data_IF_525429967453
#
_entry.id   IF_525429967453
#
_cell.length_a   1.000
_cell.length_b   1.000
_cell.length_c   1.000
_cell.angle_alpha   90.00
_cell.angle_beta   90.00
_cell.angle_gamma   90.00
#
_symmetry.space_group_name_H-M   'P 1'
#
loop_
_entity.id
_entity.type
_entity.pdbx_description
1 polymer ?
#
# COMPACT_ATOMS: atom_id res chain seq x y z
N UNK A 1 27.82 7.50 39.37
CA UNK A 1 27.52 8.14 38.73
C UNK A 1 26.90 7.09 37.40
N UNK A 2 25.93 6.01 37.56
CA UNK A 2 25.25 5.00 36.68
C UNK A 2 24.34 4.88 36.08
N UNK A 3 23.55 6.36 37.03
CA UNK A 3 21.80 6.33 36.32
C UNK A 3 21.61 7.18 35.20
N UNK A 4 23.03 8.15 34.78
CA UNK A 4 22.98 9.37 33.57
C UNK A 4 22.95 8.51 32.28
N UNK A 5 23.99 6.95 32.12
CA UNK A 5 23.23 6.56 30.89
C UNK A 5 22.63 5.79 30.83
N UNK A 6 22.11 5.32 31.85
CA UNK A 6 20.82 4.24 31.67
C UNK A 6 20.13 4.91 31.33
N UNK A 7 19.11 6.47 31.75
CA UNK A 7 18.26 6.99 31.34
C UNK A 7 18.86 8.13 29.69
N UNK A 8 19.71 8.06 29.73
CA UNK A 8 20.43 8.24 28.35
C UNK A 8 20.28 7.01 27.13
N UNK A 9 20.52 5.86 27.23
CA UNK A 9 19.85 4.61 26.85
C UNK A 9 18.64 4.12 26.61
N UNK A 10 17.66 4.57 27.73
CA UNK A 10 15.89 4.33 27.29
C UNK A 10 15.44 5.74 26.63
N UNK A 11 16.06 7.09 26.50
CA UNK A 11 16.11 8.11 25.57
C UNK A 11 15.45 7.77 23.92
N UNK A 12 17.10 7.33 23.80
CA UNK A 12 17.59 6.87 22.05
C UNK A 12 16.50 5.19 21.78
N UNK A 13 15.67 4.67 22.64
CA UNK A 13 14.35 3.50 22.02
C UNK A 13 13.22 4.21 22.28
N UNK A 14 13.13 5.37 22.28
CA UNK A 14 11.83 5.91 22.49
C UNK A 14 11.74 7.03 21.38
N UNK A 15 12.68 7.22 20.67
CA UNK A 15 12.43 8.16 19.02
C UNK A 15 12.55 7.03 17.81
N UNK A 16 12.82 5.97 18.03
CA UNK A 16 12.69 4.66 16.78
C UNK A 16 10.98 4.70 16.92
N UNK A 17 10.12 4.60 17.43
CA UNK A 17 8.47 4.29 18.05
C UNK A 17 7.93 5.68 17.51
N UNK A 18 8.54 6.52 17.31
CA UNK A 18 8.11 7.97 16.33
C UNK A 18 8.16 7.80 15.29
N UNK A 19 8.76 7.00 14.58
CA UNK A 19 9.43 7.11 12.99
C UNK A 19 8.33 5.96 12.21
N UNK A 20 6.89 5.59 13.08
CA UNK A 20 6.17 4.63 12.11
C UNK A 20 4.51 4.77 13.00
N UNK A 21 4.53 6.09 13.46
CA UNK A 21 3.61 6.65 14.60
C UNK A 21 2.03 6.74 13.49
N UNK A 22 2.32 6.39 12.19
CA UNK A 22 1.16 6.28 11.44
C UNK A 22 1.89 4.49 10.50
N UNK A 23 1.36 3.56 10.54
CA UNK A 23 1.32 2.47 9.52
C UNK A 23 1.50 2.93 8.37
N UNK A 24 1.93 1.44 7.37
CA UNK A 24 2.15 1.71 5.95
C UNK A 24 1.14 1.90 5.10
N UNK A 25 1.17 3.19 4.01
CA UNK A 25 0.64 3.91 3.44
C UNK A 25 -0.70 2.62 2.81
N UNK A 26 -1.89 2.67 2.29
CA UNK A 26 -2.36 1.82 2.03
C UNK A 26 -3.60 2.61 1.03
N UNK A 27 -3.79 1.81 -0.30
CA UNK A 27 -4.46 2.32 -1.34
C UNK A 27 -5.92 3.03 -1.04
N UNK A 28 -6.73 3.71 -1.57
CA UNK A 28 -7.87 4.14 -0.81
C UNK A 28 -8.65 4.56 -2.24
N UNK A 29 -9.43 3.27 -2.53
CA UNK A 29 -10.66 3.31 -3.18
C UNK A 29 -11.85 4.09 -2.86
N UNK A 30 -12.00 5.55 -1.87
CA UNK A 30 -13.13 6.00 -1.39
C UNK A 30 -13.55 6.76 -2.92
N UNK A 31 -12.70 7.47 -3.37
CA UNK A 31 -13.00 8.11 -4.80
C UNK A 31 -11.65 8.31 -5.44
N UNK A 32 -11.75 8.95 -6.39
CA UNK A 32 -10.43 8.70 -7.21
C UNK A 32 -9.80 9.79 -6.89
N UNK A 33 -9.77 11.04 -6.14
CA UNK A 33 -8.92 12.20 -5.55
C UNK A 33 -8.47 11.35 -4.56
N UNK A 34 -8.98 10.57 -3.65
CA UNK A 34 -8.08 9.48 -2.71
C UNK A 34 -7.26 8.46 -2.93
N UNK A 35 -7.92 8.23 -4.22
CA UNK A 35 -7.06 6.69 -4.58
C UNK A 35 -6.02 7.57 -5.38
N UNK A 36 -5.46 8.36 -6.25
CA UNK A 36 -4.79 8.99 -6.66
C UNK A 36 -3.96 9.86 -5.55
N UNK A 37 -4.01 10.25 -4.49
CA UNK A 37 -3.27 10.82 -3.56
C UNK A 37 -3.23 9.81 -2.05
N UNK A 38 -3.49 8.63 -2.65
CA UNK A 38 -2.94 7.04 -1.84
C UNK A 38 -1.89 6.51 -2.44
N UNK A 39 -2.28 6.23 -3.81
CA UNK A 39 -0.85 5.87 -4.98
C UNK A 39 0.41 6.47 -4.53
N UNK A 40 -0.06 8.13 -4.74
CA UNK A 40 1.28 8.91 -4.50
C UNK A 40 2.23 8.87 -3.06
N UNK A 41 1.38 8.86 -1.89
CA UNK A 41 1.78 8.65 -0.83
C UNK A 41 2.73 7.26 -0.66
N UNK A 42 2.18 5.34 -1.37
CA UNK A 42 2.73 4.46 -0.94
C UNK A 42 3.91 4.85 -2.04
N UNK A 43 4.18 5.25 -3.37
CA UNK A 43 5.23 5.33 -3.52
C UNK A 43 6.31 6.41 -3.25
N UNK A 44 5.78 7.52 -2.76
CA UNK A 44 7.01 8.01 -1.76
C UNK A 44 7.64 7.55 -0.77
N UNK A 45 7.12 6.47 -0.20
CA UNK A 45 7.69 5.44 0.64
C UNK A 45 8.78 4.58 0.40
N UNK A 46 8.31 4.18 -1.12
CA UNK A 46 9.04 3.31 -2.07
C UNK A 46 10.69 3.65 -2.50
N UNK A 47 11.59 2.90 -2.69
CA UNK A 47 12.21 3.20 -3.53
C UNK A 47 12.62 2.64 -4.99
N UNK A 48 12.85 2.93 -5.72
CA UNK A 48 12.91 3.29 -7.22
C UNK A 48 12.45 1.56 -7.84
N UNK A 49 13.42 0.82 -7.32
CA UNK A 49 12.81 -0.50 -7.91
C UNK A 49 11.58 -1.07 -7.11
N UNK A 50 11.46 -1.02 -5.98
CA UNK A 50 10.16 -1.06 -5.40
C UNK A 50 8.84 -0.24 -5.75
N UNK A 51 8.96 0.73 -6.26
CA UNK A 51 8.04 1.52 -7.24
C UNK A 51 7.38 0.96 -8.02
N UNK A 52 8.63 0.45 -9.50
CA UNK A 52 8.56 -0.64 -10.42
C UNK A 52 7.90 -1.05 -10.58
N UNK A 53 8.00 -2.44 -9.23
CA UNK A 53 7.59 -3.52 -8.73
C UNK A 53 5.92 -3.61 -8.28
N UNK A 54 5.53 -2.41 -7.55
CA UNK A 54 4.52 -1.61 -6.90
C UNK A 54 3.44 -1.75 -8.10
N UNK A 55 4.15 -0.73 -8.94
CA UNK A 55 3.60 -0.18 -10.36
C UNK A 55 2.79 -1.24 -11.14
N UNK A 56 3.95 -2.00 -11.49
CA UNK A 56 3.46 -3.58 -12.31
C UNK A 56 2.39 -4.65 -11.64
N UNK A 57 2.74 -4.50 -10.32
CA UNK A 57 1.55 -5.61 -9.50
C UNK A 57 0.35 -4.96 -9.62
N UNK A 58 0.18 -3.37 -9.40
CA UNK A 58 -0.99 -3.12 -9.39
C UNK A 58 -1.64 -3.31 -10.76
N UNK A 59 -0.79 -3.16 -11.43
CA UNK A 59 -1.35 -3.13 -12.83
C UNK A 59 -1.76 -4.17 -13.48
N UNK A 60 -1.33 -5.36 -13.10
CA UNK A 60 -1.40 -7.05 -13.33
C UNK A 60 -2.71 -7.39 -12.51
N UNK A 61 -2.95 -6.79 -11.70
CA UNK A 61 -4.27 -7.16 -10.75
C UNK A 61 -5.44 -6.12 -11.38
N UNK A 62 -5.36 -5.68 -11.48
CA UNK A 62 -6.41 -4.59 -12.82
C UNK A 62 -6.42 -5.46 -13.71
N UNK A 63 -5.51 -5.45 -14.68
CA UNK A 63 -5.93 -6.05 -15.95
C UNK A 63 -6.96 -7.79 -15.45
N UNK A 64 -6.27 -8.76 -14.65
CA UNK A 64 -6.60 -10.09 -14.14
C UNK A 64 -8.30 -9.62 -14.00
N UNK A 65 -8.59 -8.57 -12.43
CA UNK A 65 -9.77 -8.42 -12.74
C UNK A 65 -10.46 -8.15 -14.26
N UNK A 66 -10.13 -7.43 -14.63
CA UNK A 66 -11.00 -7.18 -15.74
C UNK A 66 -10.97 -7.81 -17.00
N UNK A 67 -9.67 -8.87 -17.04
CA UNK A 67 -10.17 -9.97 -17.93
C UNK A 67 -11.24 -11.29 -17.37
N UNK A 68 -11.31 -11.02 -16.44
CA UNK A 68 -11.75 -12.42 -15.69
C UNK A 68 -13.35 -11.72 -15.81
N UNK A 69 -13.56 -10.46 -15.19
CA UNK A 69 -14.98 -9.67 -15.61
C UNK A 69 -15.47 -10.22 -17.23
N UNK A 70 -14.98 -9.43 -17.78
CA UNK A 70 -15.23 -9.92 -19.37
C UNK A 70 -15.30 -11.12 -19.60
N UNK A 71 -14.39 -12.44 -19.06
CA UNK A 71 -15.01 -13.93 -19.10
C UNK A 71 -16.03 -14.15 -18.73
N UNK A 72 -16.34 -13.41 -17.77
CA UNK A 72 -17.60 -13.95 -16.78
C UNK A 72 -18.88 -13.34 -17.30
N UNK A 73 -18.56 -12.56 -18.09
CA UNK A 73 -19.75 -11.52 -18.68
C UNK A 73 -20.86 -10.36 -17.85
N UNK A 74 -19.68 -10.49 -16.89
CA UNK A 74 -19.70 -8.63 -15.78
C UNK A 74 -20.25 -7.71 -16.90
N UNK A 75 -20.94 -6.76 -15.73
CA UNK A 75 -21.28 -5.34 -15.92
C UNK A 75 -20.15 -4.44 -15.90
N UNK A 76 -19.60 -3.20 -16.12
CA UNK A 76 -18.40 -2.57 -15.73
C UNK A 76 -18.68 -2.25 -14.58
N UNK A 77 -19.29 -1.81 -13.37
CA UNK A 77 -19.92 -1.38 -12.48
C UNK A 77 -19.10 -2.97 -11.33
N UNK A 78 -19.83 -4.14 -11.84
CA UNK A 78 -19.36 -5.07 -11.38
C UNK A 78 -17.82 -5.75 -11.34
N UNK A 79 -16.86 -5.06 -12.23
CA UNK A 79 -15.83 -4.91 -12.78
C UNK A 79 -14.91 -4.03 -11.79
N UNK A 80 -15.05 -2.72 -11.49
CA UNK A 80 -15.18 -2.01 -11.11
C UNK A 80 -14.92 -2.52 -8.96
N UNK A 81 -16.10 -3.01 -8.97
CA UNK A 81 -16.32 -3.65 -7.42
C UNK A 81 -15.42 -4.38 -6.82
N UNK A 82 -14.91 -5.30 -8.30
CA UNK A 82 -13.95 -6.61 -7.82
C UNK A 82 -13.09 -5.94 -7.88
N UNK A 83 -12.41 -4.95 -8.70
CA UNK A 83 -11.13 -4.30 -8.32
C UNK A 83 -10.95 -3.46 -6.97
N UNK A 84 -11.94 -2.99 -6.80
CA UNK A 84 -11.63 -1.88 -5.28
C UNK A 84 -11.96 -2.60 -4.68
N UNK A 85 -12.48 -4.05 -3.99
CA UNK A 85 -12.47 -4.88 -3.08
C UNK A 85 -10.96 -5.63 -3.14
N UNK A 86 -10.65 -5.64 -4.30
CA UNK A 86 -9.22 -6.40 -3.94
C UNK A 86 -7.90 -6.16 -3.88
N UNK A 87 -8.00 -4.21 -4.01
CA UNK A 87 -6.80 -3.80 -4.00
C UNK A 87 -7.41 -2.30 -2.55
N UNK A 88 -8.61 -2.14 -2.57
CA UNK A 88 -9.00 -1.50 -1.06
C UNK A 88 -7.77 -1.50 -0.10
N UNK A 89 -7.62 -0.80 1.02
CA UNK A 89 -6.57 -0.86 2.23
C UNK A 89 -5.38 -2.04 1.99
N UNK A 90 -5.03 -2.41 0.91
CA UNK A 90 -3.71 -2.96 0.76
C UNK A 90 -2.41 -1.91 0.87
N UNK A 91 -1.62 -2.77 1.34
CA UNK A 91 0.11 -1.80 1.35
C UNK A 91 0.65 -2.44 0.07
N UNK A 92 2.01 -1.72 -0.51
CA UNK A 92 2.48 -1.93 -1.26
C UNK A 92 3.48 -3.54 -1.74
N UNK A 93 4.08 -3.48 -0.29
CA UNK A 93 4.08 -5.01 0.16
C UNK A 93 3.29 -6.49 -0.04
N UNK A 94 1.97 -6.06 0.11
CA UNK A 94 0.73 -6.85 -0.34
C UNK A 94 0.42 -6.97 -1.72
N UNK A 95 -0.02 -6.24 -2.12
CA UNK A 95 0.55 -5.69 -3.49
C UNK A 95 1.11 -6.73 -4.61
N UNK A 96 2.59 -6.69 -4.22
CA UNK A 96 3.67 -7.10 -4.96
C UNK A 96 3.86 -7.92 -4.48
N UNK A 97 3.33 -8.77 -3.19
CA UNK A 97 3.26 -10.19 -2.99
C UNK A 97 2.25 -10.95 -3.68
N UNK A 98 0.99 -10.46 -3.77
CA UNK A 98 0.22 -10.86 -4.33
C UNK A 98 0.28 -11.40 -6.07
N UNK A 99 0.60 -10.36 -6.70
CA UNK A 99 1.28 -10.58 -8.32
C UNK A 99 1.93 -11.65 -8.34
N UNK A 100 2.86 -11.92 -7.39
CA UNK A 100 3.91 -13.21 -7.83
C UNK A 100 3.65 -14.26 -7.63
#
# INVERSE_FOLDING_TARGET
MNNLYKVLLASIFALALAACSGGEPTLDMTNESAFDSSIQNVMAELDEAEQERFSEALSAIMMDEMMKGMSEGKSEEEIETAMKDRVQGKTANEIIAEAQ
#
